data_IF_047925357922
#
_entry.id   IF_047925357922
#
_cell.length_a   1.000
_cell.length_b   1.000
_cell.length_c   1.000
_cell.angle_alpha   90.00
_cell.angle_beta   90.00
_cell.angle_gamma   90.00
#
_symmetry.space_group_name_H-M   'P 1'
#
loop_
_entity.id
_entity.type
_entity.pdbx_description
1 polymer ?
#
# COMPACT_ATOMS: atom_id res chain seq x y z
N UNK A 1 -0.83 -0.62 8.05
CA UNK A 1 -0.81 -1.49 6.94
C UNK A 1 -2.38 -1.25 6.13
N UNK A 2 -2.52 -0.56 5.16
CA UNK A 2 -3.06 -0.22 4.85
C UNK A 2 -4.11 -1.12 3.84
N UNK A 3 -3.95 -1.97 4.25
CA UNK A 3 -4.77 -3.23 3.45
C UNK A 3 -6.25 -3.95 3.56
N UNK A 4 -6.55 -4.85 3.22
CA UNK A 4 -7.72 -5.40 3.26
C UNK A 4 -8.36 -5.89 4.68
N UNK A 5 -7.51 -5.92 5.52
CA UNK A 5 -7.87 -5.64 6.91
C UNK A 5 -8.98 -4.79 7.70
N UNK A 6 -8.94 -3.33 7.33
CA UNK A 6 -9.89 -2.70 7.88
C UNK A 6 -11.00 -3.32 7.87
N UNK A 7 -11.83 -2.73 8.76
CA UNK A 7 -13.15 -3.02 9.37
C UNK A 7 -13.71 -1.59 8.52
N UNK A 8 -14.17 -1.29 7.30
CA UNK A 8 -14.43 -0.08 6.70
C UNK A 8 -15.60 -0.07 6.52
N UNK A 9 -17.10 -0.80 6.98
CA UNK A 9 -18.18 -0.80 7.59
C UNK A 9 -18.39 -0.48 8.70
N UNK A 10 -17.17 -0.89 9.96
CA UNK A 10 -17.52 -0.42 11.09
C UNK A 10 -17.09 1.18 11.51
N UNK A 11 -15.38 1.40 10.67
CA UNK A 11 -15.37 2.81 10.55
C UNK A 11 -16.04 3.86 10.39
N UNK A 12 -16.74 4.20 9.31
CA UNK A 12 -17.46 4.42 8.29
C UNK A 12 -19.11 4.71 9.66
N UNK A 13 -19.23 3.36 10.29
CA UNK A 13 -20.31 3.75 11.42
C UNK A 13 -20.33 4.97 12.38
N UNK A 14 -18.79 4.70 12.96
CA UNK A 14 -18.29 5.36 13.60
C UNK A 14 -18.22 6.91 13.95
N UNK A 15 -17.36 6.75 12.05
CA UNK A 15 -17.68 8.51 11.53
C UNK A 15 -18.57 9.43 11.10
N UNK A 16 -19.59 7.89 10.81
CA UNK A 16 -21.16 8.60 11.12
C UNK A 16 -22.06 9.25 11.80
N UNK A 17 -21.83 8.44 13.08
CA UNK A 17 -21.87 8.34 14.35
C UNK A 17 -21.45 10.15 14.91
N UNK A 18 -20.17 10.04 14.94
CA UNK A 18 -19.74 11.58 14.97
C UNK A 18 -19.15 12.44 14.28
N UNK A 19 -19.94 12.73 13.12
CA UNK A 19 -19.54 13.39 11.91
C UNK A 19 -17.78 13.62 11.30
N UNK A 20 -17.55 12.89 11.74
CA UNK A 20 -15.98 12.49 11.26
C UNK A 20 -15.85 12.57 9.38
N UNK A 21 -14.61 12.83 8.84
CA UNK A 21 -14.14 12.67 7.41
C UNK A 21 -13.55 11.59 7.75
N UNK A 22 -13.31 10.60 6.69
CA UNK A 22 -12.55 9.45 6.57
C UNK A 22 -12.02 9.81 5.19
N UNK A 23 -10.64 9.13 5.68
CA UNK A 23 -9.35 9.79 4.67
C UNK A 23 -8.72 8.16 4.69
N UNK A 24 -8.51 7.44 3.88
CA UNK A 24 -8.04 6.22 3.73
C UNK A 24 -6.54 6.28 2.98
N UNK A 25 -5.73 5.77 3.89
CA UNK A 25 -4.68 5.60 3.15
C UNK A 25 -4.50 4.11 2.41
N UNK A 26 -4.60 4.07 1.21
CA UNK A 26 -4.75 3.00 0.18
C UNK A 26 -3.59 2.81 -0.38
N UNK A 27 -2.28 3.13 0.13
CA UNK A 27 -0.70 3.24 -0.66
C UNK A 27 -0.35 1.87 -1.29
N UNK A 28 -1.16 0.58 -0.65
CA UNK A 28 -0.46 -0.80 -0.61
C UNK A 28 -2.23 -1.73 -1.08
N UNK A 29 -3.06 -0.27 -1.73
CA UNK A 29 -4.76 -1.34 -1.64
C UNK A 29 -4.95 -1.26 -3.03
N UNK A 30 -4.25 -0.87 -3.92
CA UNK A 30 -4.48 -0.40 -5.53
C UNK A 30 -5.32 -1.48 -6.36
N UNK A 31 -6.38 -2.49 -6.86
CA UNK A 31 -6.70 -3.15 -7.47
C UNK A 31 -7.30 -4.39 -6.12
N UNK A 32 -7.87 -3.22 -5.30
CA UNK A 32 -8.02 -4.11 -4.26
C UNK A 32 -9.20 -4.55 -3.74
N UNK A 33 -10.45 -5.39 -3.54
CA UNK A 33 -11.63 -4.75 -3.25
C UNK A 33 -12.62 -5.34 -1.50
N UNK A 34 -13.32 -4.67 -1.25
CA UNK A 34 -14.02 -4.71 0.23
C UNK A 34 -15.59 -4.90 -0.50
N UNK A 35 -15.83 -6.47 -0.32
CA UNK A 35 -17.58 -6.57 -0.14
C UNK A 35 -18.24 -6.32 -2.15
N UNK A 36 -16.77 -6.42 -2.82
CA UNK A 36 -17.25 -6.23 -4.15
C UNK A 36 -17.33 -4.89 -4.67
N UNK A 37 -16.72 -3.88 -3.61
CA UNK A 37 -16.72 -2.56 -3.94
C UNK A 37 -15.31 -2.17 -4.16
N UNK A 38 -14.73 -2.13 -5.11
CA UNK A 38 -13.11 -1.23 -5.49
C UNK A 38 -12.90 -0.40 -3.83
N UNK A 39 -11.51 -0.74 -3.58
CA UNK A 39 -10.80 0.62 -2.50
C UNK A 39 -11.01 1.66 -3.39
N UNK A 40 -11.11 3.11 -2.87
CA UNK A 40 -11.12 4.43 -3.33
C UNK A 40 -12.44 4.88 -3.94
N UNK A 41 -13.88 3.96 -3.54
CA UNK A 41 -14.93 4.08 -3.98
C UNK A 41 -15.66 4.67 -2.44
N UNK A 42 -15.46 4.46 -1.57
CA UNK A 42 -15.97 4.60 -0.29
C UNK A 42 -15.98 5.45 0.97
N UNK A 43 -14.60 5.59 0.86
CA UNK A 43 -14.50 6.98 2.12
C UNK A 43 -14.35 8.24 1.09
N UNK A 44 -14.75 9.60 2.50
CA UNK A 44 -14.37 10.81 1.84
C UNK A 44 -12.83 11.00 0.60
N UNK A 45 -12.02 10.52 0.99
CA UNK A 45 -11.04 10.76 0.43
C UNK A 45 -10.15 9.04 0.46
N UNK A 46 -9.59 8.94 -0.19
CA UNK A 46 -8.73 8.03 -0.37
C UNK A 46 -7.21 8.09 -1.11
N UNK A 47 -5.90 7.96 -0.60
CA UNK A 47 -5.02 8.07 -1.36
C UNK A 47 -4.27 6.50 -1.87
N UNK A 48 -3.65 6.86 -2.68
CA UNK A 48 -2.77 5.85 -3.83
C UNK A 48 -1.46 5.74 -3.69
N UNK A 49 -0.76 5.81 -3.79
CA UNK A 49 1.07 5.30 -4.20
C UNK A 49 1.10 4.91 -5.42
N UNK A 50 2.05 5.60 -6.55
CA UNK A 50 2.52 5.26 -7.55
C UNK A 50 4.00 5.00 -7.45
N UNK A 51 4.57 4.89 -6.51
CA UNK A 51 6.03 4.56 -5.99
C UNK A 51 6.64 3.56 -7.08
N UNK A 52 8.07 3.07 -7.51
CA UNK A 52 8.12 1.99 -8.09
C UNK A 52 7.65 0.97 -8.47
N UNK A 53 7.66 0.31 -6.23
CA UNK A 53 7.60 -0.90 -5.90
C UNK A 53 6.17 -1.22 -6.04
N UNK A 54 5.05 -0.05 -6.41
CA UNK A 54 3.65 -0.47 -6.02
C UNK A 54 3.48 -1.01 -7.37
N UNK A 55 1.80 -1.86 -6.96
CA UNK A 55 0.71 -2.41 -8.50
C UNK A 55 1.77 -1.50 -9.61
N UNK A 56 1.40 -0.52 -9.84
CA UNK A 56 1.59 0.13 -10.81
C UNK A 56 2.43 1.51 -10.33
N UNK A 57 3.39 1.91 -11.38
CA UNK A 57 4.52 3.18 -10.78
C UNK A 57 3.98 4.11 -12.25
N UNK A 58 4.40 5.30 -11.51
CA UNK A 58 4.78 6.76 -12.17
C UNK A 58 6.18 7.41 -11.81
N UNK A 59 6.63 6.16 -11.64
CA UNK A 59 8.09 6.35 -11.19
C UNK A 59 8.39 6.94 -9.39
N UNK A 60 7.94 8.16 -9.62
CA UNK A 60 7.05 8.46 -8.09
C UNK A 60 6.07 9.31 -8.40
N UNK A 61 5.13 9.20 -7.68
CA UNK A 61 3.52 9.84 -7.49
C UNK A 61 2.58 9.40 -6.57
N UNK A 62 1.72 9.67 -6.76
CA UNK A 62 0.40 9.54 -6.00
C UNK A 62 -0.90 9.82 -6.24
N UNK A 63 -2.14 9.68 -5.71
CA UNK A 63 -3.38 10.19 -6.13
C UNK A 63 -4.31 10.10 -5.38
N UNK A 64 -5.29 11.19 -4.66
CA UNK A 64 -6.22 11.59 -4.16
C UNK A 64 -7.05 11.22 -4.93
N UNK A 65 -8.52 10.56 -4.59
CA UNK A 65 -9.73 10.33 -5.22
C UNK A 65 -10.96 10.46 -4.31
N UNK A 66 -12.05 11.12 -4.69
CA UNK A 66 -12.95 11.71 -4.16
C UNK A 66 -14.04 11.44 -5.05
N UNK A 67 -14.95 11.31 -4.28
CA UNK A 67 -16.82 11.46 -4.91
C UNK A 67 -17.35 13.15 -4.54
N UNK A 68 -16.59 13.65 -3.46
CA UNK A 68 -17.13 14.97 -3.41
C UNK A 68 -16.28 16.01 -3.94
N UNK A 69 -17.17 17.30 -4.81
CA UNK A 69 -16.92 17.97 -5.58
C UNK A 69 -16.19 19.29 -5.13
N UNK A 70 -16.60 19.45 -3.85
CA UNK A 70 -16.24 20.65 -2.86
C UNK A 70 -14.78 20.14 -2.28
N UNK A 71 -14.51 19.07 -1.94
CA UNK A 71 -13.29 18.46 -1.56
C UNK A 71 -12.26 17.62 -2.41
N UNK A 72 -12.96 17.64 -4.41
CA UNK A 72 -11.92 17.90 -4.82
C UNK A 72 -11.64 18.97 -5.60
N UNK A 73 -12.34 19.93 -5.25
CA UNK A 73 -12.32 21.64 -5.61
C UNK A 73 -10.83 21.99 -4.63
N UNK A 74 -11.17 21.92 -3.53
CA UNK A 74 -9.85 22.04 -2.40
C UNK A 74 -8.63 21.27 -2.64
N UNK A 75 -8.52 20.36 -3.36
CA UNK A 75 -7.12 19.65 -3.47
C UNK A 75 -6.76 19.69 -4.77
N UNK A 76 -7.82 20.02 -5.63
CA UNK A 76 -6.69 20.94 -7.02
C UNK A 76 -5.92 22.15 -6.41
N UNK A 77 -6.73 22.74 -5.91
CA UNK A 77 -6.47 24.44 -5.34
C UNK A 77 -4.93 24.33 -4.79
N UNK A 78 -4.93 23.31 -3.61
CA UNK A 78 -3.82 22.88 -2.52
C UNK A 78 -2.37 22.34 -3.00
N UNK A 79 -2.85 21.54 -4.47
CA UNK A 79 -2.07 20.86 -5.28
C UNK A 79 -1.67 21.94 -6.28
N UNK A 80 -2.05 22.67 -6.25
CA UNK A 80 -1.40 23.98 -7.32
C UNK A 80 -0.87 25.52 -6.38
N UNK A 81 -0.47 25.95 -5.91
CA UNK A 81 -0.19 26.88 -4.85
C UNK A 81 -1.33 27.41 -4.42
N UNK A 82 -2.75 27.30 -4.16
CA UNK A 82 -3.88 27.81 -3.75
C UNK A 82 -4.04 28.59 -4.87
N UNK A 83 -3.74 28.72 -5.71
CA UNK A 83 -3.71 29.22 -7.32
C UNK A 83 -5.05 29.77 -7.76
N UNK A 84 -6.04 30.25 -8.47
CA UNK A 84 -7.02 29.84 -8.75
C UNK A 84 -7.16 31.08 -10.15
N UNK A 85 -7.93 30.64 -11.40
CA UNK A 85 -8.26 31.41 -11.99
C UNK A 85 -9.78 31.29 -12.39
N UNK A 86 -10.22 30.66 -11.62
CA UNK A 86 -11.92 31.05 -11.69
C UNK A 86 -12.54 32.31 -10.89
N UNK A 87 -13.17 33.19 -12.11
CA UNK A 87 -13.17 34.38 -11.77
C UNK A 87 -14.60 34.81 -10.47
N UNK A 88 -15.28 33.42 -10.25
CA UNK A 88 -16.16 33.71 -8.78
C UNK A 88 -15.31 33.69 -8.49
N UNK A 89 -13.99 33.19 -7.98
CA UNK A 89 -13.30 33.15 -6.71
C UNK A 89 -12.58 33.93 -6.34
N UNK A 90 -12.22 35.02 -7.63
CA UNK A 90 -11.39 36.39 -7.19
C UNK A 90 -11.67 37.47 -7.15
N UNK A 91 -11.08 38.24 -6.37
CA UNK A 91 -11.58 39.69 -6.05
C UNK A 91 -11.54 40.48 -7.37
N UNK A 92 -10.57 40.35 -8.13
CA UNK A 92 -10.41 41.18 -9.40
C UNK A 92 -10.02 40.03 -10.65
N UNK A 93 -10.63 40.42 -11.82
CA UNK A 93 -10.01 40.02 -13.21
C UNK A 93 -9.06 41.34 -13.93
N UNK A 94 -7.67 41.01 -14.17
CA UNK A 94 -6.92 42.14 -15.40
C UNK A 94 -6.84 41.92 -16.46
N UNK A 95 -7.09 40.20 -17.09
CA UNK A 95 -6.76 39.93 -18.33
C UNK A 95 -6.35 38.67 -18.41
N UNK A 96 -6.86 37.99 -19.78
CA UNK A 96 -6.50 36.28 -19.39
C UNK A 96 -5.28 35.57 -18.88
N UNK A 97 -4.14 36.74 -18.69
CA UNK A 97 -3.41 35.94 -18.28
C UNK A 97 -3.08 36.07 -16.17
N UNK A 98 -4.21 37.26 -15.99
CA UNK A 98 -4.57 36.84 -14.49
C UNK A 98 -5.02 35.88 -13.95
N UNK A 99 -4.36 35.73 -12.55
CA UNK A 99 -4.45 34.40 -11.11
C UNK A 99 -4.48 35.40 -10.15
N UNK A 100 -5.16 34.67 -9.27
CA UNK A 100 -4.80 34.78 -7.73
C UNK A 100 -4.74 33.65 -7.09
N UNK A 101 -4.07 33.59 -6.06
CA UNK A 101 -3.22 33.04 -4.98
C UNK A 101 -4.54 33.37 -3.47
N UNK A 102 -5.91 32.42 -3.72
CA UNK A 102 -6.39 32.59 -2.93
C UNK A 102 -6.99 31.59 -1.44
N UNK A 103 -5.53 31.18 -1.14
CA UNK A 103 -4.76 29.98 -0.19
C UNK A 103 -3.86 29.88 -0.19
N UNK A 104 -3.38 29.27 1.09
CA UNK A 104 -1.75 28.30 1.30
C UNK A 104 -1.54 27.09 0.56
N UNK A 105 -1.09 27.51 -0.52
CA UNK A 105 -0.65 25.58 -1.43
C UNK A 105 0.56 25.17 -1.72
N UNK A 106 0.61 24.22 -1.82
CA UNK A 106 1.67 23.27 -2.48
C UNK A 106 2.13 23.30 -3.73
N UNK A 107 3.48 22.84 -4.39
CA UNK A 107 3.68 22.43 -5.60
C UNK A 107 3.63 21.08 -5.83
N UNK A 108 2.35 20.21 -5.20
CA UNK A 108 2.35 18.76 -5.51
C UNK A 108 1.65 17.90 -7.07
N UNK A 109 2.13 19.07 -8.09
CA UNK A 109 1.40 18.39 -9.35
C UNK A 109 2.29 17.46 -9.74
N UNK A 110 1.89 16.22 -10.24
CA UNK A 110 2.83 15.14 -11.21
C UNK A 110 3.23 16.00 -12.78
N UNK A 111 3.96 15.22 -12.65
CA UNK A 111 4.86 16.12 -14.18
C UNK A 111 3.75 15.13 -15.23
N UNK A 112 3.56 15.57 -16.42
CA UNK A 112 2.60 15.45 -17.82
C UNK A 112 3.59 13.53 -18.15
N UNK A 113 5.07 14.25 -17.60
CA UNK A 113 5.56 12.34 -17.90
C UNK A 113 5.17 11.23 -17.28
N UNK A 114 5.32 11.62 -15.75
CA UNK A 114 4.54 10.74 -14.90
C UNK A 114 2.73 10.52 -15.19
N UNK A 115 2.35 11.47 -15.54
CA UNK A 115 0.97 11.42 -15.89
C UNK A 115 0.73 10.37 -17.27
N UNK A 116 1.19 10.72 -18.13
CA UNK A 116 1.43 9.56 -19.50
C UNK A 116 1.70 8.16 -19.24
N UNK A 117 3.03 7.92 -18.26
CA UNK A 117 3.26 6.59 -17.96
C UNK A 117 2.33 6.18 -17.02
N UNK A 118 1.57 6.76 -15.69
CA UNK A 118 0.57 6.54 -15.25
C UNK A 118 -0.71 6.01 -15.73
N UNK A 119 -1.09 6.92 -16.93
CA UNK A 119 -2.11 6.89 -17.74
C UNK A 119 -2.07 4.60 -18.38
N UNK A 120 -0.90 4.79 -19.03
CA UNK A 120 -0.25 3.39 -19.39
C UNK A 120 -0.57 2.37 -18.99
N UNK A 121 0.29 2.53 -17.54
CA UNK A 121 0.58 1.66 -16.61
C UNK A 121 -1.39 1.54 -16.08
N UNK A 122 -1.93 2.29 -15.70
CA UNK A 122 -3.84 1.82 -15.27
C UNK A 122 -4.23 0.82 -16.25
N UNK A 123 -3.84 0.93 -18.36
CA UNK A 123 -4.51 0.07 -19.05
C UNK A 123 -4.06 -1.49 -18.00
N UNK A 124 -3.22 -1.84 -17.65
CA UNK A 124 -2.29 -3.21 -17.50
C UNK A 124 -2.82 -3.36 -16.16
N UNK A 125 -3.59 -2.71 -15.03
CA UNK A 125 -3.42 -2.81 -13.60
C UNK A 125 -4.38 -4.07 -13.35
N UNK A 126 -5.29 -4.78 -13.62
CA UNK A 126 -6.07 -5.97 -13.59
C UNK A 126 -5.48 -6.86 -14.42
N UNK A 127 -4.44 -6.98 -14.79
CA UNK A 127 -3.93 -7.98 -15.90
C UNK A 127 -2.53 -8.12 -14.86
N UNK A 128 -2.06 -7.01 -13.79
CA UNK A 128 -1.10 -7.16 -12.95
C UNK A 128 -1.89 -8.01 -11.56
N UNK A 129 -2.83 -7.64 -11.40
CA UNK A 129 -3.46 -7.70 -9.93
C UNK A 129 -3.66 -9.36 -10.02
N UNK A 130 -4.31 -9.37 -11.25
CA UNK A 130 -4.86 -11.16 -11.48
C UNK A 130 -3.49 -12.11 -11.66
N UNK A 131 -2.22 -11.75 -12.32
CA UNK A 131 -0.99 -12.29 -11.49
C UNK A 131 -0.53 -12.14 -10.18
N UNK A 132 -0.57 -11.29 -9.84
CA UNK A 132 -0.51 -11.14 -8.52
C UNK A 132 -1.26 -12.01 -7.52
N UNK A 133 -2.14 -12.19 -7.62
CA UNK A 133 -3.23 -13.22 -7.14
C UNK A 133 -2.83 -15.17 -7.54
N UNK A 134 -2.73 -14.97 -8.27
CA UNK A 134 -2.03 -16.39 -9.46
C UNK A 134 -0.93 -16.57 -8.29
N UNK A 135 0.09 -16.06 -8.08
CA UNK A 135 1.36 -16.23 -7.73
C UNK A 135 0.83 -16.48 -5.92
N UNK A 136 0.31 -15.65 -5.38
CA UNK A 136 0.01 -15.34 -3.71
C UNK A 136 -0.52 -17.01 -3.35
N UNK A 137 -2.03 -17.71 -4.54
CA UNK A 137 -2.04 -18.90 -4.46
C UNK A 137 -1.54 -20.34 -4.51
N UNK A 138 -0.74 -19.74 -5.12
CA UNK A 138 0.67 -20.74 -5.70
C UNK A 138 1.69 -20.80 -4.08
N UNK A 139 1.96 -19.55 -4.09
CA UNK A 139 2.54 -19.82 -2.45
C UNK A 139 1.82 -20.46 -1.45
N UNK A 140 0.48 -20.19 -1.13
CA UNK A 140 -0.41 -20.76 0.10
C UNK A 140 -0.48 -22.23 -0.08
N UNK A 141 -0.95 -22.85 -1.56
CA UNK A 141 -0.61 -23.96 -1.87
C UNK A 141 0.68 -24.80 -1.38
N UNK A 142 1.80 -23.86 -1.99
CA UNK A 142 3.06 -24.33 -1.74
C UNK A 142 3.09 -24.87 0.00
N UNK A 143 2.66 -23.89 0.74
CA UNK A 143 3.70 -23.90 2.21
C UNK A 143 2.09 -23.99 2.84
N UNK A 144 0.99 -24.46 2.68
CA UNK A 144 -0.35 -25.22 3.44
C UNK A 144 0.29 -26.22 4.61
N UNK A 145 0.87 -27.13 4.00
CA UNK A 145 1.55 -28.18 4.83
C UNK A 145 2.73 -27.70 5.93
N UNK A 146 3.24 -26.84 6.09
CA UNK A 146 4.89 -26.33 6.27
C UNK A 146 4.36 -25.52 7.41
N UNK A 147 4.43 -26.16 8.61
CA UNK A 147 3.94 -26.07 10.62
C UNK A 147 4.85 -24.58 10.69
N UNK A 148 5.82 -24.62 10.54
CA UNK A 148 6.93 -23.00 10.87
C UNK A 148 6.71 -22.50 9.80
N UNK A 149 5.88 -22.01 9.26
CA UNK A 149 5.43 -20.47 8.05
C UNK A 149 4.39 -20.89 8.37
N UNK A 150 3.56 -19.59 8.22
CA UNK A 150 2.53 -18.55 8.62
C UNK A 150 2.31 -17.80 7.20
N UNK A 151 1.22 -18.47 7.08
CA UNK A 151 1.04 -17.29 5.42
C UNK A 151 0.15 -16.05 5.55
N UNK A 152 0.04 -15.26 4.66
CA UNK A 152 -1.16 -13.94 5.24
C UNK A 152 -2.61 -14.17 4.82
N UNK A 153 -3.18 -14.12 6.18
CA UNK A 153 -4.70 -14.64 6.18
C UNK A 153 -5.70 -13.38 5.11
N UNK A 154 -6.40 -13.85 4.26
CA UNK A 154 -7.44 -12.58 3.60
C UNK A 154 -8.64 -13.15 4.10
N UNK A 155 -9.65 -11.55 4.63
CA UNK A 155 -11.12 -11.85 4.87
C UNK A 155 -11.77 -12.42 3.89
N UNK A 156 -12.83 -13.62 3.85
CA UNK A 156 -13.64 -14.17 2.91
C UNK A 156 -14.27 -12.79 1.76
N UNK A 157 -14.53 -11.73 2.66
CA UNK A 157 -15.72 -10.48 1.58
C UNK A 157 -14.41 -9.49 1.19
N UNK A 158 -12.79 -9.71 1.36
CA UNK A 158 -12.34 -9.04 0.42
C UNK A 158 -11.43 -9.95 -0.56
N UNK A 159 -10.68 -8.84 -1.18
CA UNK A 159 -10.07 -9.36 -2.42
C UNK A 159 -8.59 -8.40 -2.54
N UNK A 160 -7.53 -8.62 -2.14
CA UNK A 160 -6.22 -8.43 -1.94
C UNK A 160 -6.00 -7.52 -3.03
N UNK A 161 -5.17 -6.37 -3.23
CA UNK A 161 -4.49 -6.55 -4.78
C UNK A 161 -3.00 -6.89 -4.57
N UNK A 162 -2.47 -7.85 -3.65
CA UNK A 162 -1.35 -7.97 -3.44
C UNK A 162 -0.02 -7.60 -3.53
N UNK A 163 0.11 -6.08 -3.14
CA UNK A 163 1.57 -5.36 -2.56
C UNK A 163 2.62 -6.28 -2.59
N UNK A 164 2.26 -6.98 -1.22
CA UNK A 164 3.34 -7.71 -0.90
C UNK A 164 2.54 -9.32 -0.19
N UNK A 165 3.90 -10.28 -0.20
CA UNK A 165 3.11 -11.10 0.30
C UNK A 165 4.00 -11.94 1.39
N UNK A 166 4.00 -11.54 2.85
CA UNK A 166 4.49 -11.46 3.62
C UNK A 166 4.20 -12.78 5.11
N UNK A 167 5.13 -13.53 4.71
CA UNK A 167 5.16 -15.11 5.63
C UNK A 167 5.99 -14.37 6.98
N UNK A 168 5.38 -15.97 7.85
CA UNK A 168 5.93 -15.67 9.44
C UNK A 168 6.83 -17.05 8.86
N UNK A 169 7.74 -16.46 9.48
CA UNK A 169 8.76 -18.12 10.34
C UNK A 169 8.96 -18.59 11.81
N UNK A 170 8.37 -19.62 12.22
CA UNK A 170 8.27 -19.47 13.70
C UNK A 170 9.15 -20.64 14.33
N UNK A 171 10.36 -21.13 13.66
CA UNK A 171 10.92 -22.38 14.21
C UNK A 171 12.40 -21.23 14.31
N UNK A 172 12.77 -20.31 13.38
CA UNK A 172 14.17 -20.05 13.18
C UNK A 172 14.46 -18.84 13.58
N UNK A 173 15.39 -18.27 13.91
CA UNK A 173 15.54 -16.72 13.94
C UNK A 173 15.20 -15.62 12.13
N UNK A 174 14.27 -15.54 12.73
CA UNK A 174 14.84 -14.24 11.05
C UNK A 174 15.36 -13.95 10.18
N UNK A 175 16.38 -13.65 11.06
CA UNK A 175 17.45 -12.91 10.74
C UNK A 175 18.57 -14.34 9.78
N UNK A 176 18.40 -15.11 10.46
CA UNK A 176 19.26 -16.45 9.95
C UNK A 176 18.33 -16.46 8.07
N UNK A 177 17.17 -16.69 8.19
CA UNK A 177 16.25 -17.16 7.38
C UNK A 177 16.76 -16.27 5.79
N UNK A 178 16.19 -15.28 6.74
CA UNK A 178 16.74 -13.98 5.54
C UNK A 178 18.17 -13.35 4.94
N UNK A 179 18.90 -13.85 5.62
CA UNK A 179 20.10 -13.69 5.67
C UNK A 179 20.84 -14.98 4.69
N UNK A 180 20.04 -15.76 4.68
CA UNK A 180 20.65 -17.44 3.98
C UNK A 180 19.55 -17.10 2.80
N UNK A 181 18.25 -16.75 2.49
CA UNK A 181 17.60 -16.32 0.94
C UNK A 181 18.19 -15.15 0.66
N UNK A 182 19.08 -14.51 0.91
CA UNK A 182 20.03 -13.54 0.27
C UNK A 182 20.87 -13.47 -0.58
N UNK A 183 21.94 -14.31 0.11
CA UNK A 183 22.80 -15.29 -0.13
C UNK A 183 22.94 -16.23 -1.34
N UNK A 184 21.63 -16.65 -1.42
CA UNK A 184 21.07 -17.67 -2.66
C UNK A 184 20.36 -16.53 -3.57
N UNK A 185 20.66 -15.30 -3.36
CA UNK A 185 20.04 -14.02 -4.30
C UNK A 185 18.99 -14.01 -4.70
N UNK A 186 17.76 -14.79 -3.52
CA UNK A 186 16.14 -14.46 -3.46
C UNK A 186 16.25 -12.39 -2.78
N UNK A 187 15.60 -12.02 -3.64
CA UNK A 187 14.96 -10.57 -3.24
C UNK A 187 14.22 -10.29 -2.12
N UNK A 188 14.03 -10.70 -0.79
CA UNK A 188 13.69 -10.64 0.64
C UNK A 188 13.73 -8.93 0.97
N UNK A 189 12.70 -9.15 2.11
CA UNK A 189 13.07 -7.42 2.84
C UNK A 189 12.19 -8.07 3.77
N UNK A 190 12.13 -7.08 4.86
CA UNK A 190 11.10 -6.62 6.44
C UNK A 190 10.45 -5.90 6.28
N UNK A 191 8.77 -5.19 6.20
CA UNK A 191 7.86 -4.55 6.24
C UNK A 191 6.71 -4.62 7.31
N UNK A 192 7.08 -3.94 8.04
CA UNK A 192 8.09 -3.27 8.67
C UNK A 192 8.54 -2.85 9.83
N UNK A 193 9.16 -2.80 10.22
CA UNK A 193 9.87 -2.24 11.75
C UNK A 193 8.81 -1.33 12.29
N UNK A 194 8.27 -1.84 13.69
CA UNK A 194 7.11 -0.72 14.42
C UNK A 194 7.69 0.64 14.47
N UNK A 195 6.95 1.57 13.68
CA UNK A 195 7.54 2.91 13.89
C UNK A 195 8.07 3.66 15.13
N UNK A 196 7.27 3.37 16.13
CA UNK A 196 7.48 4.02 17.28
C UNK A 196 9.34 3.48 17.78
N UNK A 197 9.14 2.41 17.01
CA UNK A 197 10.96 1.67 17.42
C UNK A 197 12.23 2.91 16.51
N UNK A 198 11.66 3.71 15.93
CA UNK A 198 12.80 4.54 15.15
C UNK A 198 12.91 5.28 16.45
N UNK A 199 14.24 6.27 16.40
CA UNK A 199 14.93 7.28 17.22
C UNK A 199 14.08 8.52 16.98
N UNK A 200 13.45 8.72 16.16
CA UNK A 200 12.78 10.41 15.97
C UNK A 200 11.33 9.81 16.85
N UNK A 201 10.98 9.20 16.95
CA UNK A 201 9.53 8.37 17.38
C UNK A 201 9.89 8.46 19.08
N UNK A 202 10.94 7.90 19.61
CA UNK A 202 11.73 7.68 20.79
C UNK A 202 11.64 8.98 21.12
N UNK A 203 12.24 9.37 20.45
CA UNK A 203 12.51 11.24 21.32
C UNK A 203 11.38 12.04 21.23
N UNK A 204 10.36 11.94 20.66
CA UNK A 204 9.29 12.62 20.73
C UNK A 204 7.81 12.37 21.56
N UNK A 205 7.81 11.30 22.50
CA UNK A 205 7.40 10.59 23.20
C UNK A 205 6.42 9.69 23.24
N UNK A 206 7.37 8.77 22.20
CA UNK A 206 6.73 7.14 21.61
C UNK A 206 7.23 6.09 22.55
N UNK A 207 8.39 6.62 23.24
CA UNK A 207 9.21 5.71 24.06
C UNK A 207 8.72 4.90 25.18
N UNK A 208 7.51 4.60 25.75
CA UNK A 208 6.55 4.22 26.51
C UNK A 208 5.67 3.34 25.53
N UNK A 209 5.37 3.74 24.16
CA UNK A 209 4.87 2.84 23.59
C UNK A 209 4.92 1.61 22.82
N UNK A 210 3.60 0.66 23.47
CA UNK A 210 3.67 -0.98 23.31
C UNK A 210 2.28 -1.54 22.55
N UNK A 211 2.85 -2.19 21.33
CA UNK A 211 1.78 -3.06 20.52
C UNK A 211 2.64 -4.26 20.54
N UNK A 212 2.17 -4.95 21.27
CA UNK A 212 2.82 -6.55 21.84
C UNK A 212 2.98 -7.61 20.16
N UNK A 213 1.40 -7.52 19.79
CA UNK A 213 1.29 -8.23 18.99
C UNK A 213 2.13 -7.68 17.65
N UNK A 214 1.95 -6.53 17.22
CA UNK A 214 2.97 -6.05 16.29
C UNK A 214 4.35 -6.65 16.28
N UNK A 215 5.05 -6.08 17.62
CA UNK A 215 6.42 -6.80 17.93
C UNK A 215 6.86 -7.99 17.61
N UNK A 216 5.59 -8.68 18.33
CA UNK A 216 5.62 -9.72 18.05
C UNK A 216 6.12 -10.43 16.44
N UNK A 217 5.21 -10.04 15.51
CA UNK A 217 4.89 -10.13 14.22
C UNK A 217 5.82 -9.64 13.87
N UNK A 218 6.92 -8.38 13.90
CA UNK A 218 7.64 -8.38 13.47
C UNK A 218 8.66 -8.89 13.33
N UNK A 219 9.62 -9.70 14.46
CA UNK A 219 10.35 -10.61 15.07
C UNK A 219 10.67 -11.50 14.14
N UNK A 220 9.21 -12.06 13.54
CA UNK A 220 8.81 -13.24 13.03
C UNK A 220 8.48 -13.46 10.68
N UNK A 221 8.60 -11.69 10.67
CA UNK A 221 7.78 -11.55 9.22
C UNK A 221 9.03 -11.59 8.00
N UNK A 222 8.53 -11.77 6.77
CA UNK A 222 9.60 -11.73 5.90
C UNK A 222 8.73 -11.58 4.99
N UNK A 223 9.19 -10.69 3.91
CA UNK A 223 8.39 -10.61 2.50
C UNK A 223 8.93 -11.45 1.40
N UNK A 224 8.26 -12.09 0.61
CA UNK A 224 8.53 -12.53 -0.15
C UNK A 224 8.78 -11.80 -1.57
N UNK A 225 9.27 -12.32 -2.52
CA UNK A 225 9.09 -11.99 -4.12
C UNK A 225 7.67 -11.84 -4.89
N UNK A 226 7.05 -11.23 -4.85
CA UNK A 226 5.24 -11.10 -5.70
C UNK A 226 5.40 -9.65 -6.36
N UNK A 227 5.26 -9.82 -7.98
CA UNK A 227 5.50 -8.91 -8.93
C UNK A 227 5.21 -9.67 -10.21
N UNK A 228 4.36 -8.98 -11.44
CA UNK A 228 3.57 -9.64 -12.46
C UNK A 228 4.96 -10.50 -13.41
N UNK A 229 5.67 -10.02 -13.30
CA UNK A 229 6.84 -10.84 -14.46
C UNK A 229 7.72 -11.58 -13.43
N UNK A 230 7.27 -12.23 -12.32
CA UNK A 230 7.85 -13.56 -11.65
C UNK A 230 7.05 -14.89 -12.37
N UNK A 231 8.38 -15.28 -13.01
CA UNK A 231 7.55 -16.52 -13.76
C UNK A 231 7.73 -17.84 -12.71
N UNK A 232 7.14 -18.61 -13.14
CA UNK A 232 6.94 -19.78 -12.15
C UNK A 232 8.26 -20.70 -11.77
N UNK A 233 9.12 -20.65 -12.50
CA UNK A 233 10.30 -21.62 -12.29
C UNK A 233 11.00 -20.55 -11.28
N UNK A 234 11.28 -19.43 -11.37
CA UNK A 234 11.93 -18.59 -9.81
C UNK A 234 10.70 -18.35 -8.92
N UNK A 235 9.26 -18.49 -8.95
CA UNK A 235 8.71 -18.91 -8.01
C UNK A 235 8.98 -20.42 -7.49
N UNK A 236 9.19 -21.28 -7.57
CA UNK A 236 9.44 -22.37 -7.62
C UNK A 236 10.52 -22.42 -6.73
N UNK A 237 11.84 -21.67 -7.16
CA UNK A 237 13.19 -21.32 -6.33
C UNK A 237 13.37 -21.08 -5.23
N UNK A 238 11.95 -19.68 -5.20
CA UNK A 238 11.84 -19.30 -3.59
C UNK A 238 11.11 -20.15 -3.27
N UNK A 239 10.27 -20.66 -3.81
CA UNK A 239 9.44 -21.92 -2.43
C UNK A 239 10.15 -23.00 -1.78
N UNK A 240 11.01 -23.68 -2.80
CA UNK A 240 11.82 -24.74 -2.44
C UNK A 240 13.10 -24.45 -1.38
N UNK A 241 13.77 -23.17 -1.44
CA UNK A 241 14.27 -22.05 -0.92
C UNK A 241 14.19 -21.89 0.71
N UNK A 242 12.88 -21.35 0.69
CA UNK A 242 11.80 -21.14 2.12
C UNK A 242 11.55 -22.47 2.86
N UNK A 243 11.30 -23.53 1.90
CA UNK A 243 10.75 -24.91 2.46
C UNK A 243 12.57 -25.62 3.21
N UNK A 244 13.31 -25.41 2.74
CA UNK A 244 14.25 -26.13 3.09
C UNK A 244 14.96 -25.19 4.08
N UNK A 245 15.15 -24.29 4.33
CA UNK A 245 15.47 -23.34 5.32
C UNK A 245 14.47 -23.60 6.78
N UNK A 246 13.10 -23.94 6.47
CA UNK A 246 11.86 -23.62 7.80
C UNK A 246 11.38 -24.85 8.03
N UNK A 247 11.77 -25.90 7.20
CA UNK A 247 11.24 -27.24 7.40
C UNK A 247 12.96 -28.08 8.12
N UNK A 248 12.27 -28.55 9.05
CA UNK A 248 13.24 -29.27 10.42
C UNK A 248 13.59 -30.49 9.27
N UNK A 249 14.99 -30.44 9.15
CA UNK A 249 15.76 -32.19 8.52
C UNK A 249 15.46 -33.14 9.74
N UNK A 250 14.25 -33.93 9.24
CA UNK A 250 13.58 -35.26 10.44
C UNK A 250 15.22 -36.35 10.26
#
# INVERSE_FOLDING_TARGET
LGDVYKRQDAIHAIAKKHHLVVIEDAAHALGSEYKGKMIGSMSDMTTFSFHPVKPITTGEGGMIVTNDETLYKKLVLFRSHGITRDESQMTRNEGSWFYQQIDLGYNYRMTDIQCALGCTQMKKLDRFIARRREIVERYNEAFADCKNIVTPYQLPDTKSGWHLYIIQVKNKDRKEVFDALRAEGIGVNVHYIPVYYHPYYQEHGYKEVHCPVAEELYTHIISLPIFPKLTDEQQDEVIEKVKDLCIESI
#
